data_IF_329630590799
#
_entry.id   IF_329630590799
#
_cell.length_a   1.000
_cell.length_b   1.000
_cell.length_c   1.000
_cell.angle_alpha   90.00
_cell.angle_beta   90.00
_cell.angle_gamma   90.00
#
_symmetry.space_group_name_H-M   'P 1'
#
loop_
_entity.id
_entity.type
_entity.pdbx_description
1 polymer ?
#
# COMPACT_ATOMS: atom_id res chain seq x y z
N UNK A 1 -25.17 15.92 14.61
CA UNK A 1 -24.56 15.06 15.21
C UNK A 1 -25.05 15.13 16.82
N UNK A 2 -25.32 14.13 17.27
CA UNK A 2 -25.47 13.35 18.61
C UNK A 2 -25.17 14.39 19.62
N UNK A 3 -23.68 14.90 19.52
CA UNK A 3 -22.91 14.93 20.62
C UNK A 3 -23.31 16.36 21.33
N UNK A 4 -22.84 16.69 22.69
CA UNK A 4 -22.52 18.23 23.60
C UNK A 4 -21.02 18.45 21.98
N UNK A 5 -21.31 20.02 22.47
CA UNK A 5 -20.43 20.94 22.01
C UNK A 5 -19.71 22.03 22.63
N UNK A 6 -18.51 22.10 23.08
CA UNK A 6 -17.96 23.73 23.51
C UNK A 6 -18.60 24.46 22.93
N UNK A 7 -19.36 26.13 23.26
CA UNK A 7 -19.85 26.80 22.70
C UNK A 7 -18.70 27.67 21.54
N UNK A 8 -19.19 27.59 20.56
CA UNK A 8 -18.38 28.41 19.37
C UNK A 8 -17.63 29.85 20.20
N UNK A 9 -17.96 30.39 20.93
CA UNK A 9 -17.24 31.57 21.28
C UNK A 9 -16.07 31.38 22.53
N UNK A 10 -16.49 30.12 23.19
CA UNK A 10 -15.12 29.89 23.51
C UNK A 10 -13.94 29.41 23.69
N UNK A 11 -13.39 30.52 23.18
CA UNK A 11 -12.18 29.94 22.87
C UNK A 11 -10.83 29.97 24.02
N UNK A 12 -10.92 30.03 24.93
CA UNK A 12 -10.04 29.52 26.04
C UNK A 12 -9.82 28.36 26.57
N UNK A 13 -11.35 27.42 26.41
CA UNK A 13 -11.20 26.20 26.97
C UNK A 13 -10.98 25.91 26.21
N UNK A 14 -11.31 25.94 24.41
CA UNK A 14 -10.94 25.14 23.20
C UNK A 14 -9.10 25.19 23.29
N UNK A 15 -8.53 26.24 23.52
CA UNK A 15 -7.20 26.63 23.52
C UNK A 15 -6.90 25.41 24.75
N UNK A 16 -7.24 25.57 25.86
CA UNK A 16 -6.56 24.60 26.64
C UNK A 16 -6.41 23.01 26.63
N UNK A 17 -7.68 22.79 25.92
CA UNK A 17 -8.16 21.53 25.40
C UNK A 17 -6.93 21.15 24.31
N UNK A 18 -6.62 21.82 23.54
CA UNK A 18 -5.68 21.43 22.57
C UNK A 18 -4.21 21.76 23.02
N UNK A 19 -4.23 22.19 23.91
CA UNK A 19 -2.94 22.06 24.73
C UNK A 19 -2.43 21.20 25.90
N UNK A 20 -3.55 20.79 26.28
CA UNK A 20 -3.84 19.56 27.57
C UNK A 20 -3.68 18.52 26.84
N UNK A 21 -4.03 17.82 25.59
CA UNK A 21 -4.37 16.75 25.04
C UNK A 21 -3.39 16.67 24.36
N UNK A 22 -2.43 18.02 23.83
CA UNK A 22 -1.79 18.07 22.36
C UNK A 22 -2.33 17.64 20.70
N UNK A 23 -2.84 18.07 20.72
CA UNK A 23 -3.74 18.17 19.89
C UNK A 23 -2.94 18.53 18.19
N UNK A 24 -2.07 17.97 17.72
CA UNK A 24 -1.41 17.92 16.57
C UNK A 24 -1.94 17.80 15.23
N UNK A 25 -3.00 17.16 14.73
CA UNK A 25 -3.88 17.04 13.40
C UNK A 25 -5.12 16.64 14.47
N UNK A 26 -5.83 16.45 12.69
CA UNK A 26 -7.72 16.35 12.85
C UNK A 26 -7.86 15.13 11.60
N UNK A 27 -8.79 14.69 11.54
CA UNK A 27 -9.74 14.58 13.11
C UNK A 27 -8.81 13.79 14.62
N UNK A 28 -8.74 13.83 15.66
CA UNK A 28 -8.60 13.28 16.41
C UNK A 28 -9.82 13.17 17.81
N UNK A 29 -9.36 12.15 18.86
CA UNK A 29 -10.31 11.73 19.16
C UNK A 29 -9.92 10.68 20.35
N UNK A 30 -10.00 11.65 21.93
CA UNK A 30 -9.54 11.59 23.36
C UNK A 30 -10.58 10.85 23.46
N UNK A 31 -10.57 9.51 24.33
CA UNK A 31 -11.08 8.81 24.82
C UNK A 31 -11.35 8.76 26.47
N UNK A 32 -11.95 9.05 27.34
CA UNK A 32 -11.89 9.42 29.00
C UNK A 32 -12.55 8.31 29.27
N UNK A 33 -11.37 7.66 30.06
CA UNK A 33 -12.40 6.16 31.00
C UNK A 33 -12.48 6.73 32.45
N UNK A 34 -13.87 6.26 32.86
CA UNK A 34 -14.29 6.45 34.41
C UNK A 34 -13.38 5.35 35.43
N UNK A 35 -12.03 6.11 35.60
CA UNK A 35 -11.54 5.99 36.95
C UNK A 35 -10.76 4.76 37.52
N UNK A 36 -9.83 4.45 37.43
CA UNK A 36 -8.93 5.11 39.12
C UNK A 36 -7.51 4.83 39.44
N UNK A 37 -6.92 5.07 38.15
CA UNK A 37 -4.87 5.98 38.01
C UNK A 37 -4.87 6.07 36.86
N UNK A 38 -4.45 7.51 37.71
CA UNK A 38 -4.31 9.07 36.85
C UNK A 38 -3.42 9.00 35.67
N UNK A 39 -2.64 7.73 35.26
CA UNK A 39 -1.65 7.42 34.24
C UNK A 39 -2.44 6.77 33.01
N UNK A 40 -3.48 5.94 33.26
CA UNK A 40 -4.19 5.08 31.80
C UNK A 40 -5.33 5.49 31.76
N UNK A 41 -6.04 6.36 31.93
CA UNK A 41 -7.54 6.65 31.83
C UNK A 41 -7.84 7.68 30.73
N UNK A 42 -6.64 7.54 29.99
CA UNK A 42 -6.78 8.68 29.20
C UNK A 42 -5.96 8.12 27.43
N UNK A 43 -6.82 7.78 26.93
CA UNK A 43 -6.68 7.02 25.27
C UNK A 43 -6.20 8.15 24.10
N UNK A 44 -5.30 8.28 23.86
CA UNK A 44 -5.37 9.46 22.84
C UNK A 44 -5.06 9.28 20.75
N UNK A 45 -5.39 7.70 20.80
CA UNK A 45 -5.30 7.19 19.51
C UNK A 45 -6.80 6.85 19.42
N UNK A 46 -7.96 7.46 20.12
CA UNK A 46 -9.29 7.16 19.45
C UNK A 46 -9.80 7.05 18.46
N UNK A 47 -9.26 7.89 17.33
CA UNK A 47 -9.65 7.66 15.83
C UNK A 47 -9.56 6.50 15.38
N UNK A 48 -7.95 5.96 15.49
CA UNK A 48 -7.28 4.42 15.14
C UNK A 48 -8.14 3.02 15.95
N UNK A 49 -8.14 3.41 17.07
CA UNK A 49 -9.35 2.26 17.95
C UNK A 49 -10.66 2.20 16.67
N UNK A 50 -11.31 3.26 17.15
CA UNK A 50 -12.45 3.24 16.01
C UNK A 50 -12.47 2.94 14.57
N UNK A 51 -11.86 2.97 14.24
CA UNK A 51 -11.51 3.20 12.87
C UNK A 51 -10.54 1.44 12.35
N UNK A 52 -10.09 0.89 13.36
CA UNK A 52 -9.61 -0.71 13.38
C UNK A 52 -11.11 -1.75 14.23
N UNK A 53 -11.68 -1.02 15.56
CA UNK A 53 -12.41 -1.91 16.12
C UNK A 53 -14.29 -1.59 15.92
N UNK A 54 -14.15 -0.05 15.67
CA UNK A 54 -15.38 0.18 15.70
C UNK A 54 -15.87 0.66 17.08
N UNK A 55 -17.46 -0.27 16.89
CA UNK A 55 -17.75 -0.37 18.32
C UNK A 55 -17.74 -1.45 19.30
N UNK A 56 -16.81 -2.56 18.58
CA UNK A 56 -16.41 -3.51 19.40
C UNK A 56 -15.60 -3.43 20.71
N UNK A 57 -14.68 -2.13 19.94
CA UNK A 57 -13.59 -1.60 21.41
C UNK A 57 -14.59 -1.06 22.67
N UNK A 58 -15.84 -0.90 22.31
CA UNK A 58 -16.27 -0.25 23.77
C UNK A 58 -16.23 -1.61 25.02
N UNK A 59 -16.20 -1.13 26.07
CA UNK A 59 -15.84 0.24 26.86
C UNK A 59 -15.09 0.67 27.06
N UNK A 60 -13.83 0.19 25.16
CA UNK A 60 -12.75 0.97 25.43
C UNK A 60 -11.58 1.23 26.81
N UNK A 61 -11.64 -0.56 27.73
CA UNK A 61 -10.86 -0.98 28.50
C UNK A 61 -9.66 -1.49 28.34
N UNK A 62 -9.10 -1.29 28.79
CA UNK A 62 -7.75 -1.65 28.97
C UNK A 62 -7.43 -3.49 28.37
N UNK A 63 -7.86 -3.78 29.22
CA UNK A 63 -8.83 -5.70 29.00
C UNK A 63 -9.31 -6.00 27.46
N UNK A 64 -10.13 -4.84 27.34
CA UNK A 64 -11.35 -5.45 25.88
C UNK A 64 -10.08 -4.69 25.14
N UNK A 65 -9.61 -4.15 24.88
CA UNK A 65 -8.76 -3.86 23.95
C UNK A 65 -7.69 -4.72 23.68
N UNK A 66 -7.02 -5.44 24.60
CA UNK A 66 -5.95 -6.33 25.06
C UNK A 66 -6.60 -7.43 24.18
N UNK A 67 -8.11 -7.81 24.64
CA UNK A 67 -8.65 -9.03 24.20
C UNK A 67 -8.72 -9.08 22.46
N UNK A 68 -9.42 -7.69 22.07
CA UNK A 68 -9.46 -7.66 20.24
C UNK A 68 -7.94 -7.94 19.63
N UNK A 69 -7.00 -7.30 20.32
CA UNK A 69 -6.10 -7.37 19.64
C UNK A 69 -5.18 -8.69 19.97
N UNK A 70 -5.82 -9.41 20.79
CA UNK A 70 -5.57 -11.00 20.45
C UNK A 70 -6.17 -12.01 20.15
N UNK A 71 -7.33 -11.37 19.58
CA UNK A 71 -8.13 -11.66 18.53
C UNK A 71 -8.13 -11.60 16.96
N UNK A 72 -7.53 -10.48 16.85
CA UNK A 72 -7.01 -9.71 15.77
C UNK A 72 -5.24 -10.86 14.83
N UNK A 73 -4.52 -10.92 16.14
CA UNK A 73 -3.67 -12.14 16.04
C UNK A 73 -3.71 -13.46 15.79
N UNK A 74 -4.72 -13.83 16.39
CA UNK A 74 -5.15 -15.27 16.55
C UNK A 74 -5.69 -15.08 14.71
N UNK A 75 -6.81 -14.12 14.68
CA UNK A 75 -6.39 -14.56 13.15
C UNK A 75 -5.43 -14.15 11.66
N UNK A 76 -4.78 -13.23 12.50
CA UNK A 76 -3.37 -13.62 11.30
C UNK A 76 -2.53 -14.54 11.42
N UNK A 77 -2.52 -15.43 12.93
CA UNK A 77 -1.88 -16.06 12.74
C UNK A 77 -2.59 -18.12 12.28
N UNK A 78 -3.88 -17.61 12.08
CA UNK A 78 -4.42 -18.81 11.44
C UNK A 78 -4.94 -18.56 9.70
N UNK A 79 -4.60 -17.22 9.07
CA UNK A 79 -4.85 -16.67 8.43
C UNK A 79 -3.84 -18.25 6.85
N UNK A 80 -4.74 -18.54 6.29
CA UNK A 80 -4.53 -19.04 4.74
C UNK A 80 -5.17 -18.69 3.88
N UNK A 81 -5.23 -19.19 2.52
CA UNK A 81 -5.57 -18.85 1.79
C UNK A 81 -7.23 -18.89 1.44
N UNK A 82 -7.34 -19.87 1.97
CA UNK A 82 -8.89 -20.85 1.97
C UNK A 82 -9.87 -19.67 2.85
N UNK A 83 -8.96 -19.59 3.62
CA UNK A 83 -10.07 -18.71 4.85
C UNK A 83 -9.96 -17.18 4.33
N UNK A 84 -9.29 -16.57 3.44
CA UNK A 84 -9.66 -15.31 2.94
C UNK A 84 -10.05 -15.02 1.69
N UNK A 85 -10.36 -16.39 0.99
CA UNK A 85 -10.62 -16.40 -0.07
C UNK A 85 -12.14 -17.12 -0.66
N UNK A 86 -12.79 -17.95 0.42
CA UNK A 86 -13.26 -18.87 0.47
C UNK A 86 -14.99 -17.91 1.45
N UNK A 87 -16.06 -18.17 1.38
CA UNK A 87 -16.92 -18.27 2.03
C UNK A 87 -18.03 -19.42 1.91
N UNK A 88 -18.98 -19.50 3.08
CA UNK A 88 -20.05 -20.65 3.05
C UNK A 88 -20.75 -21.10 1.77
N UNK A 89 -20.75 -19.63 0.87
CA UNK A 89 -21.29 -20.42 -0.38
C UNK A 89 -20.57 -20.53 -1.59
N UNK A 90 -19.17 -20.27 -1.87
CA UNK A 90 -18.45 -20.16 -2.74
C UNK A 90 -16.88 -20.46 -2.41
N UNK A 91 -16.15 -21.37 -3.30
CA UNK A 91 -14.88 -22.06 -2.99
C UNK A 91 -13.61 -21.72 -4.12
N UNK A 92 -14.26 -20.94 -5.03
CA UNK A 92 -13.75 -20.96 -6.29
C UNK A 92 -13.30 -19.42 -6.93
N UNK A 93 -12.75 -18.97 -7.84
CA UNK A 93 -12.56 -17.62 -7.85
C UNK A 93 -13.24 -17.75 -9.51
N UNK A 94 -13.31 -16.66 -10.26
CA UNK A 94 -13.36 -16.11 -11.88
C UNK A 94 -11.66 -15.88 -12.54
N UNK A 95 -11.92 -16.77 -13.50
CA UNK A 95 -10.51 -16.43 -14.39
C UNK A 95 -10.87 -15.67 -15.52
N UNK A 96 -9.89 -15.24 -16.12
CA UNK A 96 -10.09 -14.65 -17.78
C UNK A 96 -9.98 -15.48 -18.86
N UNK A 97 -10.83 -15.46 -19.61
CA UNK A 97 -11.97 -14.92 -19.69
C UNK A 97 -13.80 -15.29 -18.96
N UNK A 98 -13.61 -14.09 -18.08
CA UNK A 98 -14.52 -14.49 -17.44
C UNK A 98 -15.83 -15.50 -16.32
N UNK A 99 -15.56 -16.73 -17.49
CA UNK A 99 -16.31 -18.20 -17.05
C UNK A 99 -15.82 -19.26 -16.72
N UNK A 100 -14.92 -18.91 -16.70
CA UNK A 100 -13.55 -20.29 -15.88
C UNK A 100 -13.55 -19.87 -14.10
N UNK A 101 -14.43 -20.93 -13.10
CA UNK A 101 -14.32 -20.79 -12.02
C UNK A 101 -12.70 -21.50 -11.78
N UNK A 102 -12.33 -21.26 -11.22
CA UNK A 102 -10.97 -22.07 -10.60
C UNK A 102 -11.17 -22.19 -9.21
N UNK A 103 -11.04 -23.04 -8.90
CA UNK A 103 -11.12 -23.76 -7.11
C UNK A 103 -10.27 -22.93 -6.52
N UNK A 104 -10.15 -22.59 -5.32
CA UNK A 104 -9.11 -21.84 -4.42
C UNK A 104 -7.59 -22.80 -3.86
N UNK A 105 -8.84 -24.09 -3.49
CA UNK A 105 -7.45 -24.65 -3.36
C UNK A 105 -6.00 -25.07 -3.76
N UNK A 106 -6.80 -24.92 -5.65
CA UNK A 106 -5.50 -24.91 -6.30
C UNK A 106 -4.40 -24.01 -6.58
N UNK A 107 -4.72 -22.81 -5.83
CA UNK A 107 -4.24 -21.58 -5.62
C UNK A 107 -2.94 -21.61 -4.00
N UNK A 108 -3.11 -22.99 -3.27
CA UNK A 108 -2.12 -23.13 -2.13
C UNK A 108 -0.97 -23.39 -2.72
N UNK A 109 -0.16 -22.68 -1.90
CA UNK A 109 1.34 -23.26 -2.49
C UNK A 109 1.84 -22.20 -3.60
N UNK A 110 0.89 -21.19 -3.69
CA UNK A 110 1.49 -20.39 -4.99
C UNK A 110 1.69 -18.74 -3.99
N UNK A 111 2.85 -18.02 -4.63
CA UNK A 111 2.40 -16.30 -3.99
C UNK A 111 1.15 -15.65 -4.66
N UNK A 112 0.58 -15.05 -4.33
CA UNK A 112 -0.57 -14.47 -4.37
C UNK A 112 -0.76 -12.71 -4.34
N UNK A 113 -1.13 -12.36 -5.36
CA UNK A 113 -1.25 -10.42 -5.34
C UNK A 113 -2.28 -10.10 -5.59
N UNK A 114 -3.51 -10.10 -3.97
CA UNK A 114 -4.57 -9.23 -3.92
C UNK A 114 -4.73 -8.09 -4.65
N UNK A 115 -4.62 -7.42 -5.45
CA UNK A 115 -5.50 -6.28 -6.35
C UNK A 115 -6.51 -5.66 -5.67
N UNK A 116 -6.24 -4.71 -5.16
CA UNK A 116 -7.48 -3.75 -4.77
C UNK A 116 -7.24 -2.71 -5.64
N UNK A 117 -8.64 -2.61 -6.71
CA UNK A 117 -8.72 -1.49 -7.90
C UNK A 117 -10.46 -0.87 -8.35
N UNK A 118 -10.48 -0.04 -8.71
CA UNK A 118 -11.55 -0.08 -9.47
C UNK A 118 -11.60 0.86 -10.57
N UNK A 119 -12.39 0.94 -11.94
CA UNK A 119 -12.39 1.19 -13.12
C UNK A 119 -12.56 2.82 -12.80
N UNK A 120 -13.11 3.41 -12.15
CA UNK A 120 -13.52 4.66 -12.13
C UNK A 120 -11.80 5.49 -11.07
N UNK A 121 -11.13 4.79 -10.72
CA UNK A 121 -9.69 4.55 -9.84
C UNK A 121 -9.31 5.35 -10.74
N UNK A 122 -8.41 6.62 -11.07
CA UNK A 122 -7.79 7.14 -12.00
C UNK A 122 -6.41 6.67 -12.04
N UNK A 123 -5.48 6.74 -10.96
CA UNK A 123 -4.44 5.86 -10.38
C UNK A 123 -4.45 4.33 -10.57
N UNK A 124 -5.22 3.83 -9.91
CA UNK A 124 -5.74 2.65 -10.35
C UNK A 124 -5.31 2.01 -12.02
N UNK A 125 -6.07 2.90 -13.00
CA UNK A 125 -6.39 2.30 -14.08
C UNK A 125 -4.91 2.88 -14.93
N UNK A 126 -4.39 3.62 -14.64
CA UNK A 126 -2.69 4.40 -14.87
C UNK A 126 -1.86 3.19 -14.50
N UNK A 127 -2.08 2.38 -13.49
CA UNK A 127 -0.94 1.35 -12.55
C UNK A 127 -1.61 0.13 -13.25
N UNK A 128 -2.37 -0.05 -13.78
CA UNK A 128 -3.26 -2.08 -14.49
C UNK A 128 -2.02 -2.43 -15.49
N UNK A 129 -2.04 -1.59 -16.58
CA UNK A 129 -0.88 -2.08 -17.61
C UNK A 129 0.31 -2.08 -17.13
N UNK A 130 0.81 -1.38 -15.97
CA UNK A 130 2.08 -1.89 -15.70
C UNK A 130 1.91 -2.81 -15.08
N UNK A 131 1.29 -3.49 -13.75
CA UNK A 131 0.79 -4.45 -13.17
C UNK A 131 0.93 -6.07 -14.13
N UNK A 132 0.14 -5.18 -15.33
CA UNK A 132 -0.12 -7.02 -16.77
C UNK A 132 1.49 -7.09 -17.39
N UNK A 133 1.99 -6.08 -17.82
CA UNK A 133 3.34 -6.58 -17.84
C UNK A 133 4.38 -6.97 -16.93
N UNK A 134 4.44 -6.64 -15.60
CA UNK A 134 5.30 -7.32 -14.49
C UNK A 134 4.94 -8.31 -13.92
N UNK A 135 3.57 -8.43 -14.07
CA UNK A 135 2.77 -10.21 -14.01
C UNK A 135 3.16 -11.29 -15.20
N UNK A 136 3.21 -10.62 -16.33
CA UNK A 136 3.86 -11.76 -17.89
C UNK A 136 4.93 -11.55 -18.08
N UNK A 137 5.76 -11.02 -17.21
CA UNK A 137 7.15 -10.80 -16.84
C UNK A 137 7.77 -11.91 -16.08
N UNK A 138 6.92 -12.18 -14.54
CA UNK A 138 6.78 -13.02 -13.66
C UNK A 138 6.40 -14.15 -13.66
N UNK A 139 5.96 -14.41 -14.40
CA UNK A 139 4.98 -15.70 -14.91
C UNK A 139 5.99 -16.63 -15.98
N UNK A 140 6.77 -15.58 -16.79
CA UNK A 140 7.99 -16.21 -17.76
C UNK A 140 8.97 -15.97 -16.78
N UNK A 141 9.74 -16.03 -15.92
CA UNK A 141 10.49 -15.92 -14.99
C UNK A 141 10.68 -17.70 -14.49
N UNK A 142 9.55 -17.91 -13.45
CA UNK A 142 9.14 -18.81 -12.72
C UNK A 142 9.43 -19.88 -13.83
N UNK A 143 8.68 -20.04 -14.74
CA UNK A 143 8.44 -21.23 -16.08
C UNK A 143 9.77 -21.64 -16.60
N UNK A 144 10.70 -20.71 -16.52
CA UNK A 144 12.38 -20.81 -16.88
C UNK A 144 12.98 -21.68 -15.89
N UNK A 145 12.18 -21.46 -14.79
CA UNK A 145 13.03 -21.85 -13.45
C UNK A 145 12.80 -23.52 -13.20
N UNK A 146 11.75 -24.02 -13.89
CA UNK A 146 10.93 -25.43 -13.68
C UNK A 146 9.93 -25.21 -12.56
N UNK A 147 9.72 -24.47 -11.78
CA UNK A 147 8.26 -23.76 -11.36
C UNK A 147 7.22 -23.41 -12.26
N UNK A 148 6.17 -23.84 -12.59
CA UNK A 148 5.18 -24.06 -13.34
C UNK A 148 4.07 -23.17 -12.39
N UNK A 149 3.61 -22.09 -12.32
CA UNK A 149 2.15 -21.44 -12.37
C UNK A 149 2.25 -20.77 -10.85
N UNK A 150 3.94 -20.99 -9.77
CA UNK A 150 4.00 -20.14 -8.66
C UNK A 150 3.37 -19.11 -8.20
N UNK A 151 2.93 -17.83 -9.43
CA UNK A 151 2.88 -16.59 -9.12
C UNK A 151 0.94 -16.47 -9.80
N UNK A 152 0.08 -15.54 -9.18
CA UNK A 152 -1.39 -15.59 -9.35
C UNK A 152 -1.40 -13.92 -8.76
N UNK A 153 -2.43 -13.59 -9.17
CA UNK A 153 -3.05 -12.23 -9.25
C UNK A 153 -4.49 -12.61 -8.67
N UNK A 154 -5.15 -11.66 -7.69
CA UNK A 154 -6.70 -11.97 -7.71
C UNK A 154 -7.11 -10.89 -7.18
N UNK A 155 -8.38 -10.00 -8.53
CA UNK A 155 -8.32 -8.56 -8.71
C UNK A 155 -9.64 -8.66 -7.49
N UNK A 156 -9.68 -7.62 -6.61
CA UNK A 156 -11.04 -7.32 -5.08
C UNK A 156 -11.28 -6.09 -6.07
N UNK A 157 -12.24 -6.16 -6.66
CA UNK A 157 -13.05 -4.85 -6.98
C UNK A 157 -13.54 -3.96 -6.00
N UNK A 158 -13.28 -2.39 -6.31
CA UNK A 158 -14.06 -1.61 -5.63
C UNK A 158 -15.29 -1.01 -6.71
N UNK A 159 -15.07 -1.17 -7.62
CA UNK A 159 -16.47 -0.57 -8.43
C UNK A 159 -17.71 -0.85 -7.94
N UNK A 160 -18.52 -0.31 -8.18
CA UNK A 160 -19.89 0.06 -7.84
C UNK A 160 -21.12 -0.33 -8.51
N UNK A 161 -20.93 -1.13 -9.26
CA UNK A 161 -21.87 -1.46 -10.43
C UNK A 161 -21.03 -2.76 -11.21
N UNK A 162 -21.98 -3.70 -12.04
CA UNK A 162 -21.31 -4.82 -12.95
C UNK A 162 -21.11 -4.73 -14.16
N UNK A 163 -21.55 -3.54 -14.65
CA UNK A 163 -20.80 -3.43 -16.16
C UNK A 163 -19.48 -2.67 -16.05
N UNK A 164 -19.08 -1.98 -14.81
CA UNK A 164 -17.67 -1.22 -14.77
C UNK A 164 -16.44 -2.14 -14.32
N UNK A 165 -17.71 -3.04 -13.62
CA UNK A 165 -16.72 -4.18 -13.02
C UNK A 165 -16.07 -5.06 -14.24
N UNK A 166 -17.15 -5.50 -14.96
CA UNK A 166 -16.61 -6.34 -16.55
C UNK A 166 -16.24 -5.80 -17.29
N UNK A 167 -15.60 -4.41 -17.62
CA UNK A 167 -15.19 -3.75 -19.11
C UNK A 167 -13.72 -3.20 -18.16
N UNK A 168 -13.26 -3.27 -16.97
CA UNK A 168 -12.33 -3.03 -16.16
C UNK A 168 -11.75 -5.23 -16.05
N UNK A 169 -12.55 -5.68 -15.65
CA UNK A 169 -11.61 -6.96 -15.75
C UNK A 169 -11.21 -7.51 -16.82
N UNK A 170 -12.15 -7.58 -17.39
CA UNK A 170 -11.74 -7.99 -19.08
C UNK A 170 -10.42 -7.69 -19.79
N UNK A 171 -9.63 -6.60 -19.12
CA UNK A 171 -8.82 -5.81 -19.89
C UNK A 171 -7.14 -7.03 -18.61
N UNK A 172 -7.87 -7.24 -17.40
CA UNK A 172 -6.70 -8.27 -16.61
C UNK A 172 -6.68 -9.45 -17.28
N UNK A 173 -5.66 -10.08 -17.25
CA UNK A 173 -5.17 -11.42 -17.38
C UNK A 173 -5.20 -12.67 -16.19
N UNK A 174 -6.05 -12.29 -15.12
CA UNK A 174 -5.63 -12.66 -13.99
C UNK A 174 -7.15 -12.64 -13.07
N UNK A 175 -7.43 -13.48 -12.04
CA UNK A 175 -8.15 -14.02 -11.71
C UNK A 175 -8.85 -12.95 -10.92
N UNK A 176 -10.21 -13.41 -10.48
CA UNK A 176 -10.94 -12.33 -9.34
C UNK A 176 -12.40 -12.80 -8.31
N UNK A 177 -12.58 -12.06 -7.63
CA UNK A 177 -13.63 -12.65 -6.69
C UNK A 177 -14.77 -11.75 -7.77
N UNK A 178 -16.08 -12.66 -7.90
CA UNK A 178 -17.22 -12.34 -8.43
C UNK A 178 -17.56 -10.69 -7.89
N UNK A 179 -18.23 -9.76 -8.73
CA UNK A 179 -19.19 -9.02 -8.56
C UNK A 179 -19.74 -8.93 -7.48
N UNK A 180 -19.93 -8.00 -6.41
CA UNK A 180 -20.81 -8.24 -5.23
C UNK A 180 -20.22 -9.16 -3.52
N UNK A 181 -19.07 -10.10 -3.92
CA UNK A 181 -18.65 -10.85 -2.98
C UNK A 181 -18.35 -10.29 -1.80
N UNK A 182 -18.70 -10.56 -0.75
CA UNK A 182 -18.77 -10.00 0.85
C UNK A 182 -17.33 -10.22 0.98
N UNK A 183 -16.63 -10.93 0.84
CA UNK A 183 -14.93 -11.14 0.95
C UNK A 183 -14.47 -9.91 0.30
N UNK A 184 -14.96 -9.21 -1.14
CA UNK A 184 -14.19 -7.92 -1.21
C UNK A 184 -14.33 -7.02 -0.35
N UNK A 185 -15.21 -6.92 0.50
CA UNK A 185 -14.95 -5.59 1.84
C UNK A 185 -14.31 -6.65 3.02
N UNK A 186 -14.35 -7.83 3.32
CA UNK A 186 -13.77 -8.08 4.71
C UNK A 186 -12.02 -8.08 4.56
N UNK A 187 -12.00 -8.47 3.13
CA UNK A 187 -10.49 -8.15 2.76
C UNK A 187 -10.03 -7.04 2.95
N UNK A 188 -10.98 -6.27 2.12
CA UNK A 188 -10.40 -4.47 2.46
C UNK A 188 -10.09 -4.15 4.15
N UNK A 189 -11.32 -4.81 4.64
CA UNK A 189 -11.04 -4.39 6.15
C UNK A 189 -9.68 -5.16 6.95
N UNK A 190 -9.48 -6.37 6.35
CA UNK A 190 -8.54 -7.46 6.90
C UNK A 190 -7.61 -6.56 7.17
N UNK A 191 -6.80 -6.38 5.54
CA UNK A 191 -5.85 -5.60 5.14
C UNK A 191 -5.78 -4.33 5.42
N UNK A 192 -6.94 -3.95 5.84
CA UNK A 192 -6.41 -2.26 6.75
C UNK A 192 -6.09 -1.12 5.10
N UNK A 193 -7.32 -1.66 3.88
CA UNK A 193 -6.87 -0.82 2.66
C UNK A 193 -7.32 0.62 3.13
N UNK A 194 -6.89 1.43 3.33
CA UNK A 194 -7.36 3.04 3.20
C UNK A 194 -7.21 3.95 2.18
N UNK A 195 -6.49 3.18 0.68
CA UNK A 195 -6.77 3.58 -0.75
C UNK A 195 -6.51 2.74 -1.75
N UNK A 196 -7.17 2.55 -2.53
CA UNK A 196 -6.55 1.58 -4.02
C UNK A 196 -5.71 2.58 -4.99
N UNK A 197 -5.11 2.48 -5.97
CA UNK A 197 -4.71 0.93 -6.06
C UNK A 197 -3.95 0.52 -4.65
N UNK A 198 -4.34 -0.85 -4.71
CA UNK A 198 -3.34 -1.39 -3.57
C UNK A 198 -3.12 -2.80 -4.17
N UNK A 199 -2.17 -3.51 -3.64
CA UNK A 199 -1.51 -4.57 -3.92
C UNK A 199 -0.59 -5.12 -2.84
N UNK A 200 -1.78 -6.45 -1.81
CA UNK A 200 -0.90 -7.37 -0.85
C UNK A 200 -0.31 -8.43 -1.45
N UNK A 201 0.55 -9.38 -1.17
CA UNK A 201 1.27 -10.28 -1.71
C UNK A 201 1.19 -11.11 -0.14
N UNK A 202 0.63 -12.15 -0.54
CA UNK A 202 0.65 -13.52 0.27
C UNK A 202 1.66 -14.43 -0.17
N UNK A 203 2.45 -15.15 0.66
CA UNK A 203 3.52 -15.95 0.01
C UNK A 203 2.45 -17.49 -0.14
N UNK A 204 3.47 -18.56 -0.10
CA UNK A 204 2.82 -19.83 -0.93
C UNK A 204 2.10 -20.61 0.19
N UNK A 205 2.20 -20.32 1.79
CA UNK A 205 1.60 -20.39 2.77
C UNK A 205 0.45 -20.24 2.78
N UNK A 206 0.00 -18.92 2.51
CA UNK A 206 -1.42 -18.25 2.10
C UNK A 206 -0.87 -17.27 3.42
N UNK A 207 0.48 -16.67 3.75
CA UNK A 207 0.57 -15.64 5.11
C UNK A 207 1.04 -14.25 4.44
N UNK A 208 0.66 -13.23 4.87
CA UNK A 208 1.09 -11.83 4.44
C UNK A 208 2.81 -11.46 4.22
N UNK A 209 3.29 -11.43 2.98
CA UNK A 209 4.22 -11.35 3.09
C UNK A 209 4.49 -9.69 2.72
N UNK A 210 4.23 -9.19 2.58
CA UNK A 210 3.96 -7.58 2.63
C UNK A 210 2.40 -6.60 2.06
N UNK A 211 1.98 -5.92 2.46
CA UNK A 211 1.25 -5.04 2.11
C UNK A 211 1.41 -3.70 1.75
N UNK A 212 2.77 -3.53 1.16
CA UNK A 212 2.81 -2.82 0.39
C UNK A 212 4.00 -3.08 -1.01
N UNK A 213 2.94 -3.83 -2.05
CA UNK A 213 3.32 -4.53 -3.00
C UNK A 213 3.49 -3.71 -4.16
N UNK A 214 2.51 -2.64 -4.53
CA UNK A 214 2.04 -1.88 -5.20
C UNK A 214 3.89 -0.62 -5.21
N UNK A 215 4.37 -0.61 -4.13
CA UNK A 215 5.21 0.25 -4.12
C UNK A 215 6.50 -0.72 -4.65
N UNK A 216 6.59 -2.16 -4.19
CA UNK A 216 7.74 -2.99 -4.67
C UNK A 216 7.85 -3.37 -6.47
N UNK A 217 6.51 -3.24 -6.79
CA UNK A 217 6.50 -3.41 -8.32
C UNK A 217 6.40 -2.13 -8.71
N UNK A 218 6.55 -0.67 -8.42
CA UNK A 218 6.89 0.52 -8.67
C UNK A 218 8.51 0.45 -8.91
N UNK A 219 8.80 0.20 -7.41
CA UNK A 219 10.58 0.46 -7.45
C UNK A 219 11.05 -0.73 -7.68
N UNK A 220 11.11 -1.81 -7.72
CA UNK A 220 11.88 -2.65 -8.08
C UNK A 220 11.57 -3.77 -9.54
N UNK A 221 9.73 -3.53 -9.65
CA UNK A 221 9.33 -4.30 -10.75
C UNK A 221 8.91 -5.72 -10.76
N UNK A 222 9.51 -6.55 -11.67
CA UNK A 222 9.80 -8.44 -11.70
C UNK A 222 10.81 -8.55 -11.20
N UNK A 223 12.12 -7.78 -10.53
CA UNK A 223 13.07 -8.01 -9.69
C UNK A 223 12.43 -8.49 -7.82
N UNK A 224 11.79 -7.60 -7.62
CA UNK A 224 10.46 -7.56 -6.55
C UNK A 224 10.14 -9.01 -5.92
N UNK A 225 9.94 -10.23 -7.10
CA UNK A 225 9.47 -11.10 -6.65
C UNK A 225 10.77 -11.96 -6.32
N UNK A 226 10.35 -13.24 -4.80
CA UNK A 226 9.07 -13.39 -4.67
C UNK A 226 8.99 -12.12 -3.68
N UNK A 227 8.94 -11.07 -3.47
CA UNK A 227 8.60 -9.96 -2.50
C UNK A 227 9.07 -10.52 -0.77
N UNK A 228 9.64 -11.35 -0.95
CA UNK A 228 10.41 -11.69 0.59
C UNK A 228 11.01 -10.31 0.77
N UNK A 229 11.20 -10.22 2.48
CA UNK A 229 11.63 -9.20 3.11
C UNK A 229 13.64 -9.42 2.48
N UNK A 230 14.02 -10.36 2.78
CA UNK A 230 15.16 -10.87 2.07
C UNK A 230 15.63 -10.40 0.64
N UNK A 231 14.79 -10.58 0.01
CA UNK A 231 14.74 -10.41 -1.58
C UNK A 231 15.29 -8.78 -1.93
N UNK A 232 14.01 -7.71 -0.69
CA UNK A 232 13.93 -6.76 -0.76
C UNK A 232 14.83 -6.00 -0.50
N UNK A 233 15.51 -6.09 0.90
CA UNK A 233 17.31 -6.19 1.15
C UNK A 233 18.15 -6.40 0.19
N UNK A 234 18.19 -7.27 -0.32
CA UNK A 234 19.38 -7.47 -1.37
C UNK A 234 19.16 -6.73 -2.56
N UNK A 235 18.40 -6.32 -2.64
CA UNK A 235 18.13 -5.33 -3.55
C UNK A 235 18.31 -4.19 -3.51
N UNK A 236 17.66 -3.39 -2.21
CA UNK A 236 18.15 -2.39 -1.59
C UNK A 236 20.09 -2.10 -1.49
N UNK A 237 20.60 -2.86 -1.15
CA UNK A 237 21.75 -3.34 -0.80
C UNK A 237 22.53 -3.20 -2.35
N UNK A 238 22.35 -3.64 -3.33
CA UNK A 238 22.76 -3.42 -4.93
C UNK A 238 22.06 -2.29 -5.45
N UNK A 239 21.47 -1.28 -4.89
CA UNK A 239 20.76 0.17 -4.91
C UNK A 239 21.89 1.21 -4.53
N UNK A 240 22.36 0.65 -3.07
CA UNK A 240 23.07 1.42 -2.52
C UNK A 240 25.02 1.40 -2.73
N UNK A 241 25.21 0.16 -2.90
CA UNK A 241 26.01 -0.18 -3.93
C UNK A 241 26.67 0.49 -5.14
N UNK A 242 25.40 0.53 -5.99
CA UNK A 242 25.63 1.65 -7.38
C UNK A 242 25.92 2.81 -7.39
N UNK A 243 24.92 3.30 -6.12
CA UNK A 243 24.84 4.89 -5.64
C UNK A 243 26.38 5.55 -5.36
N UNK A 244 26.80 4.33 -4.62
CA UNK A 244 28.32 5.09 -4.27
C UNK A 244 29.37 5.18 -5.49
N UNK A 245 28.95 4.67 -7.08
CA UNK A 245 29.70 4.97 -8.22
C UNK A 245 28.95 6.48 -9.05
N UNK A 246 27.64 7.17 -8.47
CA UNK A 246 27.30 7.99 -9.03
C UNK A 246 27.83 9.48 -8.49
N UNK A 247 27.45 10.03 -9.29
CA UNK A 247 28.30 11.55 -8.95
C UNK A 247 27.46 12.25 -7.87
N UNK A 248 27.98 13.12 -6.85
CA UNK A 248 27.65 13.87 -5.89
C UNK A 248 26.62 14.56 -6.64
N UNK A 249 26.54 15.20 -7.38
CA UNK A 249 26.05 16.19 -8.66
C UNK A 249 25.67 16.33 -9.39
N UNK A 250 24.74 16.25 -9.98
CA UNK A 250 24.89 16.47 -11.95
C UNK A 250 23.33 17.80 -12.18
N UNK A 251 23.68 17.89 -13.34
CA UNK A 251 22.77 19.33 -14.26
C UNK A 251 21.44 18.33 -14.90
N UNK A 252 20.55 18.31 -15.08
CA UNK A 252 19.16 18.02 -15.78
C UNK A 252 18.56 18.41 -16.84
N UNK A 253 18.87 17.98 -17.85
CA UNK A 253 17.97 18.48 -19.45
C UNK A 253 16.58 19.40 -18.85
N UNK A 254 15.85 18.86 -18.28
CA UNK A 254 14.50 19.28 -17.87
C UNK A 254 14.41 20.46 -16.43
N UNK A 255 15.95 20.50 -16.10
CA UNK A 255 15.67 21.72 -14.37
C UNK A 255 16.62 22.43 -14.63
N UNK A 256 16.80 23.73 -14.21
CA UNK A 256 17.80 24.70 -14.28
C UNK A 256 18.87 24.94 -13.43
N UNK A 257 18.29 23.79 -12.28
CA UNK A 257 19.44 24.27 -10.62
C UNK A 257 20.21 22.75 -10.87
N UNK A 258 21.44 22.91 -10.25
CA UNK A 258 22.35 21.71 -10.10
C UNK A 258 21.13 20.66 -9.11
N UNK A 259 21.32 19.39 -9.45
CA UNK A 259 20.81 18.77 -8.43
C UNK A 259 21.24 17.88 -7.73
N UNK A 260 21.70 17.62 -6.22
CA UNK A 260 22.60 16.73 -5.18
C UNK A 260 21.59 15.41 -5.36
N UNK A 261 23.06 14.72 -5.27
CA UNK A 261 22.45 12.80 -4.97
C UNK A 261 21.93 12.90 -3.22
N UNK A 262 20.96 12.72 -3.11
CA UNK A 262 20.32 12.41 -1.93
C UNK A 262 20.13 10.64 -1.70
N UNK A 263 19.93 9.95 -0.08
CA UNK A 263 19.25 8.94 0.39
C UNK A 263 18.22 9.12 1.27
N UNK A 264 17.54 8.50 1.60
CA UNK A 264 16.82 8.14 2.83
C UNK A 264 17.40 9.05 3.74
N UNK A 265 18.73 8.77 3.93
CA UNK A 265 18.86 9.21 5.13
C UNK A 265 19.91 11.07 5.34
N UNK A 266 19.95 11.22 4.13
CA UNK A 266 20.45 12.52 3.97
C UNK A 266 19.41 14.01 3.40
N UNK A 267 18.01 13.34 3.14
CA UNK A 267 17.03 14.07 2.78
C UNK A 267 16.44 13.81 1.79
N UNK A 268 16.50 12.46 1.27
CA UNK A 268 15.53 11.99 0.56
C UNK A 268 14.82 11.21 0.95
N UNK A 269 13.60 10.45 0.12
CA UNK A 269 12.55 9.92 0.59
C UNK A 269 11.46 8.97 -0.31
N UNK A 270 10.41 8.92 -0.41
CA UNK A 270 9.32 8.57 -1.44
C UNK A 270 9.09 9.70 -2.29
N UNK A 271 9.31 9.87 -3.27
CA UNK A 271 8.97 10.72 -4.21
C UNK A 271 8.44 10.81 -5.33
N UNK A 272 7.71 11.44 -6.21
CA UNK A 272 7.18 11.58 -7.38
C UNK A 272 8.14 11.60 -8.20
N UNK A 273 8.82 11.24 -9.52
CA UNK A 273 9.91 11.51 -10.64
C UNK A 273 9.46 12.51 -11.01
N UNK A 274 9.84 13.85 -11.23
CA UNK A 274 9.63 14.74 -12.12
C UNK A 274 9.79 14.99 -13.85
N UNK A 275 10.39 13.45 -13.87
CA UNK A 275 10.96 13.41 -15.06
C UNK A 275 9.81 12.44 -15.84
N UNK A 276 9.89 11.21 -14.86
CA UNK A 276 8.55 10.13 -15.74
C UNK A 276 7.47 9.81 -14.71
N UNK A 277 7.33 11.06 -13.92
CA UNK A 277 5.63 10.57 -13.11
C UNK A 277 5.82 9.68 -12.24
N UNK A 278 6.90 8.80 -12.46
CA UNK A 278 6.94 7.34 -11.78
C UNK A 278 7.37 7.49 -10.43
N UNK A 279 6.66 6.79 -9.25
CA UNK A 279 7.47 6.72 -7.72
C UNK A 279 8.90 6.19 -7.62
N UNK A 280 9.55 6.93 -6.90
CA UNK A 280 10.56 6.47 -6.53
C UNK A 280 10.93 6.68 -4.79
N UNK A 281 11.91 5.50 -4.92
CA UNK A 281 12.55 6.06 -2.92
C UNK A 281 13.80 5.53 -3.13
N UNK A 282 14.40 5.98 -1.48
CA UNK A 282 15.99 5.93 -1.50
C UNK A 282 17.01 6.75 -2.36
N UNK A 283 17.47 6.66 -3.48
CA UNK A 283 18.38 7.31 -4.00
C UNK A 283 17.98 7.86 -5.04
N UNK A 284 17.89 9.25 -5.12
CA UNK A 284 17.37 10.62 -6.06
C UNK A 284 18.48 11.60 -6.57
N UNK A 285 18.06 12.39 -7.52
CA UNK A 285 18.58 13.64 -7.77
C UNK A 285 18.00 14.65 -7.02
N UNK A 286 17.74 15.73 -6.05
CA UNK A 286 17.11 16.33 -5.63
C UNK A 286 17.63 17.59 -5.84
N UNK A 287 16.87 18.90 -6.36
CA UNK A 287 17.11 20.08 -5.77
C UNK A 287 16.68 20.76 -5.10
N UNK A 288 17.78 21.71 -3.89
CA UNK A 288 17.40 21.78 -2.26
C UNK A 288 16.72 23.19 -2.86
N UNK A 289 16.79 23.84 -4.14
CA UNK A 289 16.17 25.34 -3.92
C UNK A 289 14.32 25.13 -4.41
N UNK A 290 14.01 24.12 -4.59
CA UNK A 290 12.57 23.94 -5.70
C UNK A 290 12.12 22.47 -5.77
N UNK A 291 12.57 21.70 -4.60
CA UNK A 291 11.97 20.43 -4.63
C UNK A 291 12.24 19.19 -5.67
N UNK A 292 12.64 20.13 -7.19
CA UNK A 292 12.59 18.95 -8.30
C UNK A 292 13.64 18.13 -8.09
N UNK A 293 12.98 16.44 -8.01
CA UNK A 293 13.03 15.06 -7.97
C UNK A 293 13.15 14.14 -8.68
N UNK A 294 14.42 13.64 -9.19
CA UNK A 294 14.48 12.47 -10.29
C UNK A 294 14.84 11.58 -9.62
N UNK A 295 14.49 10.77 -10.43
CA UNK A 295 15.36 9.50 -10.44
C UNK A 295 17.02 9.07 -10.68
N UNK A 296 17.37 8.35 -10.60
CA UNK A 296 19.09 8.43 -10.55
C UNK A 296 19.17 7.86 -12.34
N UNK A 297 18.69 7.17 -12.33
CA UNK A 297 18.25 6.92 -13.98
C UNK A 297 17.60 7.82 -14.68
N UNK A 298 16.96 8.34 -14.61
CA UNK A 298 16.16 9.20 -15.08
C UNK A 298 16.74 11.12 -15.40
N UNK A 299 18.07 11.00 -15.30
CA UNK A 299 19.03 12.06 -15.08
C UNK A 299 19.41 11.74 -16.45
N UNK A 300 18.96 12.68 -17.35
CA UNK A 300 19.47 13.68 -18.90
C UNK A 300 20.61 14.64 -18.42
N UNK A 301 21.62 14.03 -17.91
CA UNK A 301 22.82 14.59 -17.72
C UNK A 301 23.16 16.10 -19.03
N UNK A 302 23.74 17.33 -18.72
CA UNK A 302 23.87 18.21 -19.85
C UNK A 302 24.96 19.60 -19.01
N UNK A 303 25.69 20.13 -19.81
CA UNK A 303 26.98 20.87 -19.09
C UNK A 303 26.50 22.08 -18.49
N UNK A 304 27.00 22.57 -17.90
CA UNK A 304 26.29 24.03 -17.56
C UNK A 304 25.98 24.89 -18.32
N UNK A 305 26.84 24.74 -19.54
CA UNK A 305 27.29 25.73 -20.31
C UNK A 305 25.97 25.88 -21.43
N UNK A 306 25.53 24.76 -21.65
CA UNK A 306 23.73 24.54 -22.27
C UNK A 306 22.76 25.23 -21.79
N UNK A 307 22.36 24.98 -20.33
CA UNK A 307 20.93 25.57 -19.68
C UNK A 307 20.65 27.14 -19.98
N UNK A 308 21.67 28.06 -20.36
CA UNK A 308 21.60 29.46 -20.61
C UNK A 308 20.75 29.90 -21.96
N UNK A 309 20.71 29.22 -22.93
CA UNK A 309 20.11 29.26 -23.70
C UNK A 309 18.78 28.92 -24.29
N UNK A 310 17.92 28.86 -23.20
CA UNK A 310 16.27 28.44 -23.60
C UNK A 310 15.13 28.92 -22.60
#
# INVERSE_FOLDING_TARGET
>A
MPWLSIPFSDLETKRALNSKFEIEAIPFLVILQPEDNKYEATIHDGVELLNRFGVQAFPFTKERLEELEMEEKEKRESQTLINLLTNHDRDYLLGHPAAKQVPVASLVGKTLGLYFSAQWCLPGVKFTPKLISIYQKIKQMVVHKGNEDDFEIVFVSSDRDQAAFDSYFNSMPWLTLPFGDPANKILAKHFDVKGIPCLVILGPDGKTVTKHGRNLINLYKENAYPFTEAQVDLLEKQIDEEAKSLPKSKYHAGHRHELGLVSEGTGGGPFICCDCDEQGSGWAYLCLECGYEVHTKCVRAVDRGSMVDS
#
